data_IF_098486838602
#
_entry.id   IF_098486838602
#
_cell.length_a   1.000
_cell.length_b   1.000
_cell.length_c   1.000
_cell.angle_alpha   90.00
_cell.angle_beta   90.00
_cell.angle_gamma   90.00
#
_symmetry.space_group_name_H-M   'P 1'
#
loop_
_entity.id
_entity.type
_entity.pdbx_description
1 polymer ?
#
# COMPACT_ATOMS: atom_id res chain seq x y z
N UNK A 1 -10.56 -0.86 2.95
CA UNK A 1 -10.52 -1.04 4.53
C UNK A 1 -11.80 -0.93 4.83
N UNK A 2 -11.35 -1.16 6.40
CA UNK A 2 -12.65 -0.80 7.15
C UNK A 2 -12.51 -0.43 8.20
N UNK A 3 -13.37 0.36 9.01
CA UNK A 3 -13.24 1.12 10.66
C UNK A 3 -13.22 0.15 11.44
N UNK A 4 -12.46 0.87 12.18
CA UNK A 4 -12.25 -0.63 13.40
C UNK A 4 -13.29 -0.16 14.74
N UNK A 5 -14.27 0.97 14.81
CA UNK A 5 -15.10 1.19 15.82
C UNK A 5 -16.68 0.22 15.43
N UNK A 6 -16.98 0.70 14.45
CA UNK A 6 -18.31 0.27 14.21
C UNK A 6 -18.28 -0.66 12.16
N UNK A 7 -17.14 -1.74 12.39
CA UNK A 7 -16.82 -2.45 11.16
C UNK A 7 -17.62 -1.87 9.82
N UNK A 8 -17.39 -0.77 9.23
CA UNK A 8 -18.14 -0.08 8.36
C UNK A 8 -16.91 0.02 7.06
N UNK A 9 -16.90 -0.40 5.97
CA UNK A 9 -16.34 -0.14 4.49
C UNK A 9 -16.05 1.25 4.53
N UNK A 10 -15.03 1.41 4.86
CA UNK A 10 -14.52 3.24 4.30
C UNK A 10 -14.22 2.86 2.97
N UNK A 11 -13.18 2.05 2.20
CA UNK A 11 -12.88 2.07 0.94
C UNK A 11 -12.80 0.67 0.41
N UNK A 12 -13.36 0.04 -0.52
CA UNK A 12 -13.47 -0.68 -1.64
C UNK A 12 -12.46 -0.45 -2.86
N UNK A 13 -12.06 -1.80 -3.59
CA UNK A 13 -11.52 -1.51 -4.99
C UNK A 13 -11.29 -3.35 -5.02
N UNK A 14 -11.89 -3.85 -5.73
CA UNK A 14 -11.36 -4.81 -7.08
C UNK A 14 -9.94 -4.60 -7.56
N UNK A 15 -9.16 -5.63 -7.80
CA UNK A 15 -7.58 -5.83 -7.65
C UNK A 15 -7.48 -7.01 -8.73
N UNK A 16 -6.90 -7.12 -9.73
CA UNK A 16 -6.06 -8.27 -10.40
C UNK A 16 -4.45 -8.13 -10.64
N UNK A 17 -3.72 -7.20 -9.57
CA UNK A 17 -2.90 -7.11 -8.82
C UNK A 17 -2.27 -7.35 -8.13
N UNK A 18 -0.71 -8.03 -7.20
CA UNK A 18 -0.46 -8.19 -6.40
C UNK A 18 -0.60 -6.90 -5.44
N UNK A 19 -0.93 -7.40 -4.14
CA UNK A 19 -1.00 -6.23 -2.70
C UNK A 19 0.06 -5.17 -2.13
N UNK A 20 1.14 -5.89 -3.41
CA UNK A 20 2.79 -5.45 -2.78
C UNK A 20 2.67 -3.92 -2.85
N UNK A 21 1.50 -3.06 -3.83
CA UNK A 21 1.86 -1.62 -3.69
C UNK A 21 0.54 -1.14 -3.78
N UNK A 22 -0.77 -1.97 -3.08
CA UNK A 22 -1.55 -1.44 -2.58
C UNK A 22 -2.17 -0.28 -1.56
N UNK A 23 -1.06 -0.92 -0.77
CA UNK A 23 -1.64 -0.01 1.06
C UNK A 23 -1.65 1.35 0.69
N UNK A 24 -0.79 2.10 0.49
CA UNK A 24 -1.07 3.55 0.66
C UNK A 24 -2.33 4.13 -0.09
N UNK A 25 -2.08 3.75 -1.75
CA UNK A 25 -3.08 4.03 -2.47
C UNK A 25 -4.55 3.40 -1.47
N UNK A 26 -5.15 2.56 -0.96
CA UNK A 26 -6.08 2.55 -0.35
C UNK A 26 -6.38 3.13 0.77
N UNK A 27 -5.09 3.41 1.91
CA UNK A 27 -4.95 4.11 2.82
C UNK A 27 -5.47 6.00 2.43
N UNK A 28 -4.70 6.35 1.13
CA UNK A 28 -5.43 7.97 0.86
C UNK A 28 -6.62 7.65 0.64
N UNK A 29 -6.84 7.16 -0.66
CA UNK A 29 -8.49 6.85 -0.86
C UNK A 29 -9.08 6.97 0.65
N UNK A 30 -8.81 6.33 1.66
CA UNK A 30 -9.80 5.96 2.94
C UNK A 30 -9.82 7.56 3.79
N UNK A 31 -8.69 8.20 3.37
CA UNK A 31 -8.84 9.63 3.93
C UNK A 31 -9.90 10.55 3.44
N UNK A 32 -9.49 10.35 2.07
CA UNK A 32 -10.10 11.13 1.37
C UNK A 32 -12.10 10.84 1.71
N UNK A 33 -12.24 9.76 1.59
CA UNK A 33 -13.66 9.20 1.73
C UNK A 33 -13.82 9.68 2.77
N UNK A 34 -13.22 9.63 4.44
CA UNK A 34 -13.60 10.32 5.84
C UNK A 34 -13.27 11.69 5.56
N UNK A 35 -13.11 12.39 4.42
CA UNK A 35 -12.85 13.71 4.42
C UNK A 35 -11.57 14.65 5.74
N UNK A 36 -10.56 13.46 5.70
CA UNK A 36 -9.26 13.63 6.62
C UNK A 36 -8.41 14.43 5.92
N UNK A 37 -7.83 15.63 6.44
CA UNK A 37 -7.14 16.62 6.17
C UNK A 37 -5.60 15.75 5.83
N UNK A 38 -4.91 16.75 5.12
CA UNK A 38 -3.02 15.82 4.67
C UNK A 38 -3.05 15.88 6.88
N UNK A 39 -2.96 16.81 7.58
CA UNK A 39 -2.15 16.75 8.87
C UNK A 39 -2.87 15.40 9.14
N UNK A 40 -4.17 15.43 9.65
CA UNK A 40 -4.96 13.67 10.24
C UNK A 40 -4.18 12.90 10.37
N UNK A 41 -3.87 12.64 10.94
CA UNK A 41 -3.35 11.33 11.48
C UNK A 41 -4.50 9.69 11.02
N UNK A 42 -3.80 9.11 10.72
CA UNK A 42 -4.42 7.76 9.98
C UNK A 42 -3.75 6.51 10.08
N UNK A 43 -4.24 6.00 11.24
CA UNK A 43 -3.53 4.19 11.79
C UNK A 43 -4.18 3.32 10.79
N UNK A 44 -3.39 2.56 10.58
CA UNK A 44 -3.60 1.66 9.53
C UNK A 44 -2.73 -0.05 9.55
N UNK A 45 -3.49 -0.57 9.84
CA UNK A 45 -3.42 -1.83 9.88
C UNK A 45 -3.81 -3.11 8.73
N UNK A 46 -2.57 -3.77 8.32
CA UNK A 46 -2.29 -4.57 7.25
C UNK A 46 -1.53 -5.82 7.37
N UNK A 47 -2.48 -6.60 6.39
CA UNK A 47 -1.31 -8.07 6.57
C UNK A 47 0.08 -7.92 5.82
N UNK A 48 0.67 -9.26 6.14
CA UNK A 48 1.76 -9.14 5.58
C UNK A 48 2.24 -9.16 3.73
N UNK A 49 0.75 -9.01 3.25
CA UNK A 49 1.26 -9.11 1.53
C UNK A 49 1.29 -7.53 1.60
N UNK A 50 1.06 -6.33 2.57
CA UNK A 50 1.06 -4.94 1.94
C UNK A 50 2.61 -4.57 2.64
N UNK A 51 3.25 -5.47 3.17
CA UNK A 51 4.41 -4.83 3.64
C UNK A 51 6.06 -4.68 2.61
N UNK A 52 5.56 -3.32 1.70
CA UNK A 52 6.80 -2.78 1.08
C UNK A 52 7.11 -1.86 1.30
N UNK A 53 8.75 -1.75 1.92
CA UNK A 53 9.17 -0.81 2.45
C UNK A 53 8.70 1.15 1.83
N UNK A 54 8.72 0.86 0.68
CA UNK A 54 8.07 2.11 -0.87
C UNK A 54 6.92 2.31 -0.24
N UNK A 55 5.86 1.47 -0.21
CA UNK A 55 4.10 1.80 0.77
C UNK A 55 4.77 2.21 2.07
N UNK A 56 5.30 1.62 2.94
CA UNK A 56 5.17 2.11 4.06
C UNK A 56 5.62 3.80 4.04
N UNK A 57 6.88 3.97 3.60
CA UNK A 57 7.15 5.73 3.56
C UNK A 57 6.49 6.29 2.78
N UNK A 58 5.57 6.05 2.07
CA UNK A 58 4.39 6.83 1.29
C UNK A 58 3.58 6.91 2.29
N UNK A 59 3.03 6.33 2.79
CA UNK A 59 1.78 6.39 4.23
C UNK A 59 2.83 6.96 5.16
N UNK A 60 3.85 7.18 5.50
CA UNK A 60 4.49 7.74 6.85
C UNK A 60 4.21 9.32 6.46
N UNK A 61 5.13 9.60 4.64
CA UNK A 61 5.05 10.84 4.27
C UNK A 61 3.46 11.64 4.37
N UNK A 62 2.79 10.82 4.16
CA UNK A 62 0.47 11.44 4.55
C UNK A 62 0.54 11.37 5.83
N UNK A 63 1.18 11.53 6.66
CA UNK A 63 0.74 11.09 8.12
C UNK A 63 0.32 10.00 8.36
N UNK A 64 0.20 8.88 7.90
CA UNK A 64 -0.39 7.60 8.22
C UNK A 64 0.77 6.88 9.22
N UNK A 65 -0.40 6.23 10.30
CA UNK A 65 1.14 5.63 11.14
C UNK A 65 0.70 3.88 10.87
N UNK A 66 1.44 2.85 10.01
CA UNK A 66 1.48 1.98 9.80
C UNK A 66 1.53 0.70 10.77
N UNK A 67 0.74 -0.28 10.61
CA UNK A 67 0.48 -1.29 11.64
C UNK A 67 0.88 -2.74 10.47
N UNK A 68 1.69 -2.84 10.21
CA UNK A 68 1.67 -3.91 8.89
C UNK A 68 2.66 -5.09 9.37
N UNK A 69 2.11 -6.30 9.33
CA UNK A 69 2.80 -7.43 9.69
C UNK A 69 4.12 -7.51 8.58
N UNK A 70 5.38 -7.91 9.26
CA UNK A 70 6.63 -8.53 8.47
C UNK A 70 6.46 -9.78 7.89
N UNK A 71 7.04 -10.11 6.46
CA UNK A 71 6.94 -11.22 6.01
C UNK A 71 8.49 -11.78 6.34
N UNK A 72 7.91 -12.97 7.57
CA UNK A 72 9.13 -13.36 8.10
C UNK A 72 10.49 -14.05 6.80
N UNK A 73 11.62 -13.36 6.86
CA UNK A 73 12.75 -14.04 6.23
C UNK A 73 12.57 -15.50 6.19
N UNK A 74 12.55 -16.47 5.33
CA UNK A 74 12.91 -18.14 5.74
C UNK A 74 14.59 -17.57 6.37
N UNK A 75 14.38 -18.06 7.79
CA UNK A 75 15.69 -17.77 8.24
C UNK A 75 16.92 -19.19 7.55
N UNK A 76 17.81 -18.47 7.38
CA UNK A 76 19.22 -18.71 6.77
C UNK A 76 19.52 -19.76 7.82
N UNK A 77 19.33 -21.10 7.10
CA UNK A 77 19.48 -22.55 8.25
C UNK A 77 20.56 -23.33 8.59
N UNK A 78 21.64 -21.96 8.07
CA UNK A 78 22.76 -22.43 7.67
C UNK A 78 23.75 -22.45 9.01
N UNK A 79 23.68 -21.53 9.96
CA UNK A 79 24.13 -21.31 11.40
C UNK A 79 23.38 -21.32 12.15
N UNK A 80 23.81 -22.33 13.06
CA UNK A 80 23.36 -22.60 14.75
C UNK A 80 23.63 -20.92 15.51
N UNK A 81 22.64 -19.71 15.76
CA UNK A 81 22.47 -19.25 16.75
C UNK A 81 23.31 -17.51 15.96
N UNK A 82 23.15 -17.81 14.42
CA UNK A 82 23.34 -16.63 13.82
C UNK A 82 22.99 -15.48 13.90
N UNK A 83 24.14 -14.00 14.38
CA UNK A 83 23.98 -12.93 14.62
C UNK A 83 23.16 -12.77 13.16
N UNK A 84 21.89 -11.92 13.71
CA UNK A 84 21.00 -11.84 12.72
C UNK A 84 21.30 -10.18 11.97
N UNK A 85 20.92 -9.07 10.94
CA UNK A 85 20.66 -8.36 10.65
C UNK A 85 20.63 -7.14 12.08
N UNK A 86 18.76 -8.13 12.67
CA UNK A 86 18.40 -7.11 13.78
C UNK A 86 19.79 -6.63 15.21
N UNK A 87 20.93 -7.64 15.72
CA UNK A 87 21.66 -7.73 16.00
C UNK A 87 22.74 -6.23 15.61
N UNK A 88 22.76 -6.01 14.38
CA UNK A 88 23.41 -4.76 14.18
C UNK A 88 22.60 -3.08 14.38
N UNK A 89 23.68 -2.41 15.42
CA UNK A 89 22.45 -1.22 15.52
C UNK A 89 22.95 -0.20 14.77
N UNK A 90 21.86 0.49 13.64
CA UNK A 90 21.98 1.59 13.14
C UNK A 90 22.40 2.67 13.55
N UNK A 91 23.50 3.58 13.31
CA UNK A 91 23.60 5.27 13.83
C UNK A 91 23.06 6.05 12.79
N UNK A 92 22.03 6.57 12.46
CA UNK A 92 21.58 7.59 11.79
C UNK A 92 22.86 9.07 11.18
N UNK A 93 23.07 9.04 12.16
CA UNK A 93 23.84 10.41 12.26
C UNK A 93 25.20 10.15 11.77
N UNK A 94 25.92 9.12 12.08
CA UNK A 94 27.15 9.08 11.49
C UNK A 94 27.26 8.03 9.99
N UNK A 95 26.22 7.60 9.74
CA UNK A 95 25.85 6.70 9.01
C UNK A 95 26.28 5.04 9.19
N UNK A 96 26.46 4.58 10.37
CA UNK A 96 27.31 3.53 10.66
C UNK A 96 26.35 2.43 10.97
N UNK A 97 26.90 1.07 11.14
CA UNK A 97 26.23 -0.31 11.87
C UNK A 97 27.34 -0.51 12.68
N UNK A 98 26.88 -0.86 14.37
CA UNK A 98 27.96 -1.24 15.23
C UNK A 98 27.58 -2.53 15.34
N UNK A 99 28.66 -3.72 15.27
CA UNK A 99 28.20 -5.40 15.40
C UNK A 99 27.88 -5.45 16.46
N UNK A 100 27.72 -6.60 17.29
CA UNK A 100 27.51 -7.47 18.38
C UNK A 100 28.88 -7.63 18.90
N UNK A 101 30.02 -7.90 18.33
CA UNK A 101 31.63 -7.39 18.65
C UNK A 101 32.08 -6.03 18.92
N UNK A 102 30.74 -5.41 18.73
CA UNK A 102 31.60 -3.36 18.74
C UNK A 102 32.45 -3.24 17.61
N UNK A 103 32.67 -3.97 16.87
CA UNK A 103 33.48 -2.94 15.57
C UNK A 103 32.03 -2.07 14.36
N UNK A 104 32.37 -0.88 14.32
CA UNK A 104 32.03 -0.31 13.10
C UNK A 104 32.18 -0.93 11.74
N UNK A 105 30.70 -0.87 11.21
CA UNK A 105 30.84 -1.18 9.81
C UNK A 105 30.34 0.13 9.00
N UNK A 106 31.33 0.67 8.08
CA UNK A 106 30.85 1.86 7.72
C UNK A 106 30.32 1.31 5.79
N UNK A 107 29.87 2.53 5.25
CA UNK A 107 29.61 2.56 3.76
C UNK A 107 30.25 3.19 3.01
N UNK A 108 30.62 2.50 1.27
CA UNK A 108 31.85 3.59 0.48
C UNK A 108 30.23 4.89 -0.07
N UNK A 109 29.08 4.48 0.37
CA UNK A 109 28.68 5.95 0.15
C UNK A 109 27.52 5.20 -1.11
N UNK A 110 28.23 4.18 -1.99
CA UNK A 110 27.54 3.99 -3.16
C UNK A 110 25.85 3.10 -2.93
N UNK A 111 24.99 3.69 -3.96
CA UNK A 111 23.97 3.31 -4.19
C UNK A 111 24.06 1.93 -5.33
N UNK A 112 23.08 0.78 -4.53
CA UNK A 112 23.51 -0.10 -5.82
C UNK A 112 21.43 -0.37 -5.88
N UNK A 113 21.16 -0.64 -7.11
CA UNK A 113 19.67 -1.26 -7.64
C UNK A 113 19.30 -2.44 -7.30
N UNK A 114 18.59 -2.44 -6.23
CA UNK A 114 17.85 -3.99 -6.43
C UNK A 114 16.99 -4.17 -7.73
N UNK A 115 17.04 -5.23 -8.54
CA UNK A 115 16.58 -5.80 -9.32
C UNK A 115 14.45 -6.65 -9.04
N UNK A 116 14.00 -6.26 -9.92
CA UNK A 116 12.52 -7.00 -9.40
C UNK A 116 12.46 -8.18 -10.56
N UNK A 117 11.04 -9.00 -10.38
CA UNK A 117 11.09 -9.81 -11.45
C UNK A 117 11.13 -9.53 -12.71
N UNK A 118 10.47 -8.18 -13.00
CA UNK A 118 10.31 -7.67 -14.49
C UNK A 118 11.71 -7.23 -14.87
N UNK A 119 12.69 -7.13 -13.89
CA UNK A 119 14.05 -6.59 -14.58
C UNK A 119 13.95 -4.95 -14.26
N UNK A 120 13.15 -4.62 -13.95
CA UNK A 120 13.25 -3.55 -13.66
C UNK A 120 13.56 -3.25 -11.62
N UNK A 121 14.42 -1.42 -11.38
CA UNK A 121 15.16 -1.23 -9.82
C UNK A 121 13.87 -1.39 -9.32
N UNK A 122 13.46 -2.57 -7.99
CA UNK A 122 12.56 -3.11 -6.98
C UNK A 122 12.71 -1.59 -5.78
N UNK A 123 14.09 -1.01 -5.65
CA UNK A 123 14.77 -0.26 -4.44
C UNK A 123 16.11 -0.61 -5.06
N UNK A 124 16.67 0.77 -4.13
CA UNK A 124 18.22 1.26 -3.75
C UNK A 124 18.74 0.30 -2.74
N UNK A 125 19.98 0.35 -2.40
CA UNK A 125 20.56 -0.45 -1.29
C UNK A 125 22.06 0.61 -1.01
N UNK A 126 22.61 0.50 0.49
CA UNK A 126 23.80 0.82 0.40
C UNK A 126 24.13 -0.76 1.49
N UNK A 127 25.57 -0.81 1.17
CA UNK A 127 26.13 -1.80 1.32
C UNK A 127 27.12 -1.39 2.64
N UNK A 128 27.31 -2.09 3.76
CA UNK A 128 28.22 -1.46 4.80
C UNK A 128 28.97 -3.08 5.52
N UNK A 129 30.32 -2.55 5.66
CA UNK A 129 31.26 -3.60 5.90
C UNK A 129 32.29 -3.02 6.51
N UNK A 130 33.22 -4.00 6.79
CA UNK A 130 34.21 -3.83 8.08
C UNK A 130 35.75 -4.55 7.81
N UNK A 131 36.78 -3.89 8.17
CA UNK A 131 37.60 -5.19 7.85
C UNK A 131 38.00 -5.62 9.44
N UNK A 132 37.59 -5.46 10.55
CA UNK A 132 37.91 -6.13 11.75
C UNK A 132 37.41 -7.41 11.99
N UNK A 133 36.25 -8.00 10.73
CA UNK A 133 36.15 -9.45 10.77
C UNK A 133 37.22 -10.71 10.54
N UNK A 134 38.35 -9.88 10.14
CA UNK A 134 39.39 -10.87 9.73
C UNK A 134 40.02 -11.38 11.22
N UNK A 135 39.74 -10.85 12.07
CA UNK A 135 40.23 -11.24 13.52
C UNK A 135 39.46 -11.34 14.79
N UNK A 136 38.02 -11.48 14.32
CA UNK A 136 37.01 -11.29 15.25
C UNK A 136 36.89 -12.49 16.02
N UNK A 137 36.49 -13.10 16.95
CA UNK A 137 36.43 -14.18 17.65
C UNK A 137 35.40 -14.47 17.42
N UNK A 138 34.12 -13.58 17.22
CA UNK A 138 32.82 -14.16 16.93
C UNK A 138 32.42 -14.34 15.46
N UNK A 139 33.42 -14.63 14.44
CA UNK A 139 32.76 -14.71 12.90
C UNK A 139 32.34 -15.51 12.71
N UNK A 140 32.76 -16.81 13.51
CA UNK A 140 32.11 -18.17 12.91
C UNK A 140 30.63 -18.35 13.36
N UNK A 141 30.02 -17.37 14.05
CA UNK A 141 28.64 -16.84 14.40
C UNK A 141 28.19 -16.37 13.60
N UNK A 142 28.63 -15.31 13.13
CA UNK A 142 28.45 -14.25 12.48
C UNK A 142 28.25 -14.04 11.19
N UNK A 143 29.18 -15.00 9.93
CA UNK A 143 29.49 -15.01 8.55
C UNK A 143 30.02 -16.14 8.57
N UNK A 144 29.50 -16.48 6.78
CA UNK A 144 30.86 -17.13 6.61
C UNK A 144 31.89 -16.85 5.63
N UNK A 145 31.40 -15.52 5.13
CA UNK A 145 31.99 -14.94 4.14
C UNK A 145 33.28 -14.44 5.26
N UNK A 146 34.04 -13.71 4.20
CA UNK A 146 35.59 -13.12 4.70
C UNK A 146 35.03 -11.86 5.68
N UNK A 147 33.93 -11.18 5.70
CA UNK A 147 33.54 -9.81 6.10
C UNK A 147 31.86 -9.82 5.95
N UNK A 148 31.37 -9.47 7.11
CA UNK A 148 29.74 -9.71 7.23
C UNK A 148 29.00 -8.38 6.39
N UNK A 149 28.82 -8.77 5.50
CA UNK A 149 27.73 -7.24 4.63
C UNK A 149 26.22 -6.70 5.27
N UNK A 150 26.27 -5.88 5.58
CA UNK A 150 25.05 -5.52 5.81
C UNK A 150 23.96 -4.24 4.66
N UNK A 151 23.36 -4.47 4.18
CA UNK A 151 22.66 -4.09 2.85
C UNK A 151 21.34 -3.14 3.42
N UNK A 152 21.36 -2.02 3.61
CA UNK A 152 20.46 -0.85 4.23
C UNK A 152 19.79 -0.80 3.06
N UNK A 153 18.43 -0.81 2.94
CA UNK A 153 17.52 -0.17 2.13
C UNK A 153 17.41 0.83 1.87
N UNK A 154 16.78 1.95 0.86
CA UNK A 154 16.62 3.41 1.15
C UNK A 154 15.05 3.79 1.09
N UNK A 155 14.50 2.58 1.87
CA UNK A 155 13.50 2.36 2.86
C UNK A 155 13.31 1.75 4.12
N UNK A 156 14.62 1.37 4.68
CA UNK A 156 14.86 0.77 5.93
C UNK A 156 14.05 1.31 7.17
N UNK A 157 14.16 2.71 7.14
CA UNK A 157 14.08 3.41 8.16
C UNK A 157 12.76 3.44 8.06
N UNK A 158 11.85 3.44 7.44
CA UNK A 158 10.27 3.01 7.23
C UNK A 158 9.97 1.79 7.55
N UNK A 159 10.20 0.86 6.97
CA UNK A 159 10.48 -0.25 8.13
C UNK A 159 10.49 -0.28 9.30
N UNK A 160 12.20 0.21 9.98
CA UNK A 160 12.22 0.07 11.18
C UNK A 160 10.98 0.31 12.05
N UNK A 161 10.66 1.82 11.50
CA UNK A 161 9.35 2.47 12.50
C UNK A 161 8.37 1.66 12.38
N UNK A 162 7.84 1.03 11.33
CA UNK A 162 6.63 0.30 11.42
C UNK A 162 6.93 -0.89 12.28
N UNK A 163 8.15 -1.48 12.50
CA UNK A 163 8.39 -2.83 13.34
C UNK A 163 8.28 -2.49 14.21
N UNK A 164 9.08 -0.93 14.61
CA UNK A 164 8.52 -0.43 16.07
C UNK A 164 6.86 -0.30 16.80
N UNK A 165 5.93 0.23 15.64
CA UNK A 165 4.71 0.55 15.98
C UNK A 165 4.31 -0.87 16.76
N UNK A 166 4.43 -2.22 15.99
CA UNK A 166 3.93 -2.97 16.25
C UNK A 166 4.86 -3.90 17.29
N UNK A 167 5.98 -3.64 17.84
CA UNK A 167 6.14 -4.02 19.27
C UNK A 167 5.84 -3.51 20.36
N UNK A 168 5.60 -2.14 19.89
CA UNK A 168 5.12 -1.30 21.02
C UNK A 168 3.50 -1.29 21.42
N UNK A 169 2.38 -2.00 20.00
CA UNK A 169 1.63 -2.29 20.28
C UNK A 169 1.09 -3.65 19.68
N UNK A 170 1.73 -4.57 20.10
CA UNK A 170 0.91 -6.13 20.11
C UNK A 170 -0.26 -6.49 20.17
N UNK A 171 -0.72 -5.78 20.55
CA UNK A 171 -2.79 -5.90 20.46
C UNK A 171 -3.52 -5.70 19.17
N UNK A 172 -2.57 -4.61 18.46
CA UNK A 172 -3.41 -4.58 17.25
C UNK A 172 -3.21 -5.75 16.29
N UNK A 173 -2.09 -6.47 16.34
CA UNK A 173 -2.16 -7.38 15.50
C UNK A 173 -3.09 -8.92 15.71
N UNK A 174 -3.87 -8.68 16.32
CA UNK A 174 -5.11 -9.80 16.86
C UNK A 174 -6.13 -8.95 16.24
N UNK A 175 -5.96 -7.52 16.22
CA UNK A 175 -7.66 -6.85 15.93
C UNK A 175 -7.63 -6.89 14.27
N UNK A 176 -6.41 -6.67 13.42
CA UNK A 176 -7.08 -6.55 11.98
C UNK A 176 -7.73 -7.11 11.73
N UNK A 177 -7.83 -8.83 11.84
CA UNK A 177 -8.52 -9.93 11.73
C UNK A 177 -9.83 -9.64 11.77
N UNK A 178 -10.19 -9.70 12.82
CA UNK A 178 -11.53 -9.42 14.00
C UNK A 178 -12.72 -8.12 13.08
N UNK A 179 -11.45 -6.69 12.40
CA UNK A 179 -12.40 -6.00 11.61
C UNK A 179 -12.44 -6.09 10.14
N UNK A 180 -11.90 -6.58 9.55
CA UNK A 180 -12.24 -6.97 8.35
C UNK A 180 -12.47 -8.18 8.36
N UNK A 181 -12.75 -9.36 8.87
CA UNK A 181 -13.29 -10.29 8.74
C UNK A 181 -14.79 -9.96 9.27
N UNK A 182 -15.25 -9.76 10.03
CA UNK A 182 -16.61 -8.95 10.16
C UNK A 182 -17.57 -8.81 9.23
N UNK A 183 -17.22 -7.68 8.63
CA UNK A 183 -17.61 -7.84 7.22
C UNK A 183 -17.72 -8.87 6.01
N UNK A 184 -16.85 -9.26 5.94
CA UNK A 184 -16.53 -10.36 5.07
C UNK A 184 -17.10 -11.58 5.59
N UNK A 185 -17.31 -11.87 6.64
CA UNK A 185 -17.98 -13.01 7.12
C UNK A 185 -19.38 -12.77 6.70
N UNK A 186 -20.25 -11.36 7.21
CA UNK A 186 -21.30 -11.28 6.74
C UNK A 186 -21.56 -11.57 5.42
N UNK A 187 -21.30 -10.58 4.31
CA UNK A 187 -21.32 -10.80 3.24
C UNK A 187 -20.97 -11.92 2.36
N UNK A 188 -19.80 -12.90 2.90
CA UNK A 188 -19.99 -14.13 2.29
C UNK A 188 -20.45 -15.03 3.30
N UNK A 189 -20.72 -15.48 3.89
CA UNK A 189 -21.19 -16.40 4.84
C UNK A 189 -22.49 -16.27 5.08
N UNK A 190 -22.98 -14.94 5.43
CA UNK A 190 -24.27 -14.66 6.02
C UNK A 190 -25.46 -14.54 4.69
N UNK A 191 -24.76 -13.55 3.88
CA UNK A 191 -25.25 -13.61 2.30
C UNK A 191 -25.39 -14.48 1.27
N UNK A 192 -24.12 -15.62 1.45
CA UNK A 192 -23.64 -15.93 0.57
C UNK A 192 -22.80 -15.38 -0.42
N UNK A 193 -22.76 -14.41 -0.22
CA UNK A 193 -22.32 -13.41 -1.84
C UNK A 193 -20.77 -13.89 -2.03
N UNK A 194 -20.42 -15.22 -2.83
CA UNK A 194 -18.86 -15.89 -2.74
C UNK A 194 -18.37 -15.48 -3.97
N UNK A 195 -19.14 -15.19 -5.26
CA UNK A 195 -18.47 -15.41 -6.65
C UNK A 195 -19.11 -13.87 -7.44
N UNK A 196 -18.65 -12.97 -8.38
CA UNK A 196 -18.87 -12.18 -9.02
C UNK A 196 -19.87 -12.48 -10.52
N UNK A 197 -20.46 -11.75 -10.35
CA UNK A 197 -21.82 -12.31 -11.88
C UNK A 197 -21.05 -11.61 -12.81
N UNK A 198 -20.87 -10.48 -12.91
CA UNK A 198 -20.34 -9.69 -13.64
C UNK A 198 -18.72 -10.18 -14.11
N UNK A 199 -18.10 -10.28 -15.19
CA UNK A 199 -17.03 -10.27 -16.19
C UNK A 199 -16.28 -8.66 -16.68
N UNK A 200 -14.98 -8.75 -16.24
CA UNK A 200 -14.38 -7.31 -16.22
C UNK A 200 -14.28 -6.19 -15.21
N UNK A 201 -13.01 -5.55 -14.78
CA UNK A 201 -12.47 -5.06 -13.75
C UNK A 201 -13.62 -3.98 -13.25
N UNK A 202 -14.00 -2.83 -13.89
CA UNK A 202 -15.03 -2.05 -13.67
C UNK A 202 -16.45 -2.90 -13.55
N UNK A 203 -17.51 -3.51 -14.82
CA UNK A 203 -18.43 -4.07 -13.69
C UNK A 203 -17.86 -5.29 -12.53
N UNK A 204 -17.49 -5.94 -11.82
CA UNK A 204 -16.89 -6.40 -10.65
C UNK A 204 -16.66 -5.35 -10.03
N UNK A 205 -16.18 -4.25 -10.08
CA UNK A 205 -16.32 -3.20 -8.97
C UNK A 205 -17.39 -2.23 -8.56
N UNK A 206 -17.92 -2.13 -9.82
CA UNK A 206 -19.72 -1.72 -9.64
C UNK A 206 -19.86 -2.87 -8.62
N UNK A 207 -20.32 -4.01 -9.02
CA UNK A 207 -21.26 -5.35 -8.25
C UNK A 207 -20.38 -5.24 -6.59
N UNK A 208 -19.15 -5.29 -6.24
CA UNK A 208 -18.09 -5.23 -5.23
C UNK A 208 -18.83 -3.86 -4.71
N UNK A 209 -19.01 -2.59 -5.06
CA UNK A 209 -19.60 -1.69 -4.68
C UNK A 209 -20.92 -1.38 -4.07
N UNK A 210 -21.59 -1.74 -4.74
CA UNK A 210 -23.19 -2.16 -4.12
C UNK A 210 -23.17 -3.15 -3.54
N UNK A 211 -22.59 -4.77 -3.24
CA UNK A 211 -22.47 -5.19 -1.76
C UNK A 211 -22.25 -4.73 -0.85
N UNK A 212 -21.34 -3.78 -0.51
CA UNK A 212 -20.36 -3.12 -0.04
C UNK A 212 -21.08 -1.77 0.53
N UNK A 213 -22.19 -1.26 -0.18
CA UNK A 213 -22.40 -0.24 0.02
C UNK A 213 -24.29 -0.94 0.88
N UNK A 214 -24.72 -1.76 0.67
CA UNK A 214 -25.64 -2.91 0.91
C UNK A 214 -25.59 -3.21 2.37
N UNK A 215 -24.28 -3.54 2.40
CA UNK A 215 -23.60 -4.22 3.86
C UNK A 215 -23.23 -2.63 5.09
N UNK A 216 -22.84 -1.51 4.35
CA UNK A 216 -23.06 -0.70 5.21
C UNK A 216 -23.86 0.57 5.68
N UNK A 217 -25.39 0.07 4.56
CA UNK A 217 -26.20 0.71 4.90
C UNK A 217 -27.17 -0.12 6.20
N UNK A 218 -27.29 -1.15 5.95
CA UNK A 218 -27.33 -2.23 7.26
C UNK A 218 -27.50 -2.45 8.42
N UNK A 219 -25.46 -2.30 8.32
CA UNK A 219 -24.62 -1.88 9.84
C UNK A 219 -24.85 -0.28 10.35
N UNK A 220 -25.40 0.47 9.32
CA UNK A 220 -25.63 2.32 9.72
C UNK A 220 -27.06 2.06 10.48
N UNK A 221 -28.03 1.14 9.63
CA UNK A 221 -29.06 1.12 10.59
C UNK A 221 -29.20 0.36 12.12
N UNK A 222 -28.74 -0.43 12.31
CA UNK A 222 -28.60 -1.21 13.25
C UNK A 222 -27.16 -0.57 14.42
N UNK A 223 -26.38 0.63 14.11
CA UNK A 223 -25.93 1.18 15.05
C UNK A 223 -26.57 2.32 15.21
N UNK A 224 -27.28 2.91 14.21
CA UNK A 224 -28.21 4.61 14.48
C UNK A 224 -29.75 4.54 15.09
N UNK A 225 -30.34 3.01 14.66
CA UNK A 225 -31.63 2.73 14.80
C UNK A 225 -32.07 3.84 13.20
N UNK A 226 -33.50 2.88 12.80
CA UNK A 226 -34.12 3.53 11.81
C UNK A 226 -34.55 4.60 11.72
N UNK A 227 -34.80 5.48 13.23
CA UNK A 227 -35.58 6.55 13.02
C UNK A 227 -34.32 7.73 12.75
N UNK A 228 -33.64 7.22 13.40
CA UNK A 228 -31.89 8.74 13.55
C UNK A 228 -31.77 8.60 12.14
N UNK A 229 -31.41 7.19 11.47
CA UNK A 229 -30.83 7.08 9.99
C UNK A 229 -31.97 7.68 8.94
N UNK A 230 -33.02 7.53 9.07
CA UNK A 230 -34.44 8.19 8.13
C UNK A 230 -34.07 10.03 8.29
N UNK A 231 -33.99 10.27 10.02
CA UNK A 231 -33.88 11.37 10.25
C UNK A 231 -32.78 12.29 8.71
N UNK A 232 -31.20 11.62 9.31
CA UNK A 232 -30.11 11.96 8.45
C UNK A 232 -30.45 12.11 7.01
N UNK A 233 -31.30 11.02 6.82
CA UNK A 233 -31.31 10.62 4.80
C UNK A 233 -32.06 11.97 4.76
N UNK A 234 -33.26 12.09 5.73
CA UNK A 234 -33.98 13.38 5.01
C UNK A 234 -33.07 14.77 5.18
N UNK A 235 -32.47 15.01 5.74
CA UNK A 235 -31.85 16.09 6.43
C UNK A 235 -30.86 16.10 5.53
N UNK A 236 -30.14 15.17 4.92
CA UNK A 236 -29.07 15.05 4.05
C UNK A 236 -29.30 15.87 2.51
N UNK A 237 -28.30 17.01 2.57
CA UNK A 237 -27.64 17.91 1.43
C UNK A 237 -26.99 17.31 0.77
N UNK A 238 -27.32 16.46 -0.63
CA UNK A 238 -26.23 15.99 -1.38
C UNK A 238 -25.34 17.23 -2.22
N UNK A 239 -24.44 17.11 -2.40
CA UNK A 239 -23.54 18.36 -3.07
C UNK A 239 -23.63 17.49 -4.96
N UNK A 240 -24.57 17.66 -5.60
CA UNK A 240 -24.61 17.52 -6.75
C UNK A 240 -23.53 17.68 -7.61
N UNK A 241 -23.16 19.03 -7.63
CA UNK A 241 -21.73 19.82 -8.32
C UNK A 241 -21.02 18.31 -9.16
N UNK A 242 -20.38 17.96 -7.95
CA UNK A 242 -19.33 16.59 -8.33
C UNK A 242 -20.11 15.66 -9.66
N UNK A 243 -21.30 15.41 -9.52
CA UNK A 243 -22.04 14.43 -10.28
C UNK A 243 -22.37 15.18 -11.53
N UNK A 244 -23.10 16.17 -11.39
CA UNK A 244 -23.61 16.47 -12.44
C UNK A 244 -22.04 17.05 -13.49
N UNK A 245 -21.13 17.30 -12.90
CA UNK A 245 -19.74 17.70 -13.95
C UNK A 245 -19.19 16.45 -14.69
N UNK A 246 -19.39 15.41 -13.20
CA UNK A 246 -18.47 14.16 -13.83
C UNK A 246 -19.90 13.43 -15.26
N UNK A 247 -21.01 13.68 -14.95
CA UNK A 247 -21.86 13.47 -15.49
C UNK A 247 -21.63 13.97 -17.06
N UNK A 248 -21.90 15.69 -17.45
CA UNK A 248 -21.45 16.02 -18.33
C UNK A 248 -19.91 15.86 -18.90
N UNK A 249 -19.04 16.00 -18.52
CA UNK A 249 -17.73 15.69 -18.69
C UNK A 249 -17.86 14.00 -19.34
N UNK A 250 -18.46 13.27 -18.90
CA UNK A 250 -18.71 12.06 -19.81
C UNK A 250 -19.28 12.08 -20.72
N UNK A 251 -20.36 12.82 -20.84
CA UNK A 251 -21.34 12.55 -22.51
C UNK A 251 -20.57 13.71 -23.00
N UNK A 252 -19.94 14.79 -22.86
CA UNK A 252 -19.21 15.89 -23.76
C UNK A 252 -18.13 14.67 -24.41
N UNK A 253 -17.65 13.74 -23.56
CA UNK A 253 -16.67 12.84 -23.65
C UNK A 253 -17.01 11.59 -25.16
N UNK A 254 -17.81 11.36 -24.80
CA UNK A 254 -19.07 10.36 -25.68
C UNK A 254 -19.31 11.38 -26.95
N UNK A 255 -19.98 12.72 -26.85
CA UNK A 255 -20.11 13.67 -28.37
C UNK A 255 -18.91 13.54 -28.84
N UNK A 256 -17.74 13.96 -28.61
CA UNK A 256 -16.49 13.94 -29.08
C UNK A 256 -15.55 13.13 -29.79
N UNK A 257 -16.09 11.62 -28.63
CA UNK A 257 -15.73 10.50 -29.74
C UNK A 257 -16.70 10.08 -30.22
N UNK A 258 -17.84 9.98 -30.74
CA UNK A 258 -18.68 9.82 -31.68
C UNK A 258 -17.72 10.79 -32.93
N UNK A 259 -17.19 12.03 -32.71
CA UNK A 259 -16.66 12.90 -33.89
C UNK A 259 -14.98 12.87 -33.97
N UNK A 260 -15.06 11.51 -34.36
CA UNK A 260 -13.72 11.32 -35.11
C UNK A 260 -13.55 11.19 -36.40
N UNK A 261 -13.20 11.87 -37.01
CA UNK A 261 -13.41 11.66 -38.72
C UNK A 261 -12.47 10.30 -38.61
N UNK A 262 -13.15 9.53 -39.16
CA UNK A 262 -12.49 8.35 -39.73
C UNK A 262 -11.41 8.44 -41.24
N UNK A 263 -10.07 8.20 -40.83
CA UNK A 263 -9.28 8.09 -41.92
C UNK A 263 -9.89 7.33 -42.74
N UNK A 264 -10.14 8.24 -44.04
CA UNK A 264 -9.98 7.75 -45.58
C UNK A 264 -10.50 8.60 -46.29
N UNK A 265 -9.66 9.02 -47.22
CA UNK A 265 -9.33 8.52 -48.67
C UNK A 265 -7.73 9.29 -49.23
N UNK A 266 -6.69 8.42 -49.07
CA UNK A 266 -6.01 8.91 -50.44
C UNK A 266 -6.52 9.90 -51.43
N UNK A 267 -5.92 11.31 -51.96
CA UNK A 267 -5.31 11.08 -53.29
C UNK A 267 -4.15 12.06 -53.41
N UNK A 268 -3.34 12.62 -53.79
CA UNK A 268 -2.74 13.29 -54.70
C UNK A 268 -2.96 13.09 -56.27
N UNK A 269 -2.54 14.00 -57.46
CA UNK A 269 -2.38 15.62 -57.24
C UNK A 269 -2.96 16.49 -58.03
N UNK A 270 -2.17 17.58 -58.08
CA UNK A 270 -2.30 18.75 -59.52
C UNK A 270 -1.27 20.19 -59.05
N UNK A 271 -0.90 20.10 -60.01
CA UNK A 271 0.48 21.26 -59.95
C UNK A 271 -0.26 22.60 -60.72
N UNK A 272 0.46 23.78 -60.19
CA UNK A 272 0.31 25.13 -61.40
C UNK A 272 -0.63 25.87 -60.60
N UNK A 273 -0.22 26.96 -60.25
CA UNK A 273 0.56 28.01 -60.57
C UNK A 273 0.74 29.22 -60.25
N UNK A 274 2.01 29.80 -60.19
CA UNK A 274 2.42 31.60 -59.65
C UNK A 274 1.77 32.98 -59.43
N UNK A 275 2.01 33.58 -59.31
CA UNK A 275 2.06 35.52 -59.10
C UNK A 275 2.04 35.85 -57.74
N UNK A 276 3.04 36.25 -57.05
CA UNK A 276 4.39 37.21 -57.92
C UNK A 276 5.40 37.64 -56.61
#
# INVERSE_FOLDING_TARGET
MVDDKHNLIVQTQATNTNDGKALHKAAMQAKQNLQLQKEDALMALADKGYHTGAELKACQQDNMITHVAYKEQPGVKHIANEFLAESFCYDKQADTYTCPAGAVLTSLGTWHNKKGEAGETSYRFKTYRTDACKNCPLKNQCTKLPKRIIQRSEYQDAVDINDNNIKQNPQYYKRRQAIVEHPFGTIKRHWGYTHTLLKGMQKVNGEMNLIMFCYNFLRTKNILGFDKMLEAIKNWQPNYNKIVCALKNGLIKMIYSQNKPSHFLNNSPIVFFKAA
#
